data_IF_762252537534
#
_entry.id   IF_762252537534
#
_cell.length_a   1.000
_cell.length_b   1.000
_cell.length_c   1.000
_cell.angle_alpha   90.00
_cell.angle_beta   90.00
_cell.angle_gamma   90.00
#
_symmetry.space_group_name_H-M   'P 1'
#
loop_
_entity.id
_entity.type
_entity.pdbx_description
1 polymer ?
#
# COMPACT_ATOMS: atom_id res chain seq x y z
N UNK A 1 13.36 -27.11 10.33
CA UNK A 1 12.53 -25.50 10.33
C UNK A 1 13.42 -24.34 10.40
N UNK A 2 14.21 -23.90 9.31
CA UNK A 2 15.42 -23.08 9.11
C UNK A 2 14.87 -21.41 9.83
N UNK A 3 15.65 -21.20 11.14
CA UNK A 3 15.41 -20.07 11.72
C UNK A 3 16.41 -18.67 10.82
N UNK A 4 15.50 -18.59 9.65
CA UNK A 4 16.70 -17.46 9.10
C UNK A 4 15.91 -15.94 9.01
N UNK A 5 14.35 -16.04 9.72
CA UNK A 5 13.72 -14.67 9.59
C UNK A 5 13.67 -14.20 10.95
N UNK A 6 14.48 -14.64 12.18
CA UNK A 6 14.36 -13.74 13.48
C UNK A 6 15.71 -13.16 13.49
N UNK A 7 16.27 -12.57 12.52
CA UNK A 7 17.71 -12.23 12.57
C UNK A 7 16.82 -10.33 12.55
N UNK A 8 16.20 -10.18 11.79
CA UNK A 8 15.59 -9.30 11.08
C UNK A 8 15.00 -8.11 12.32
N UNK A 9 14.39 -9.06 12.97
CA UNK A 9 13.89 -8.57 13.89
C UNK A 9 14.76 -8.14 15.87
N UNK A 10 15.62 -8.49 15.60
CA UNK A 10 16.96 -8.65 16.49
C UNK A 10 18.03 -6.91 16.36
N UNK A 11 18.29 -6.84 14.42
CA UNK A 11 18.75 -5.90 14.72
C UNK A 11 18.36 -4.46 14.34
N UNK A 12 17.24 -4.23 14.69
CA UNK A 12 16.23 -2.96 14.92
C UNK A 12 16.29 -2.38 16.06
N UNK A 13 16.72 -3.05 17.52
CA UNK A 13 17.05 -2.27 18.36
C UNK A 13 18.20 -1.75 18.59
N UNK A 14 19.12 -2.04 17.93
CA UNK A 14 20.64 -1.70 18.05
C UNK A 14 20.58 -0.33 16.95
N UNK A 15 19.90 0.25 15.78
CA UNK A 15 20.00 1.85 15.43
C UNK A 15 19.15 2.51 16.01
N UNK A 16 18.40 2.06 17.01
CA UNK A 16 17.80 3.33 18.04
C UNK A 16 18.74 4.11 18.64
N UNK A 17 18.60 5.18 18.56
CA UNK A 17 19.08 6.79 19.03
C UNK A 17 18.64 6.96 20.31
N UNK A 18 18.55 7.52 21.24
CA UNK A 18 17.97 8.24 22.59
C UNK A 18 16.56 9.05 22.36
N UNK A 19 16.45 9.55 21.16
CA UNK A 19 15.34 10.25 20.00
C UNK A 19 14.47 9.82 19.61
N UNK A 20 14.86 8.32 19.02
CA UNK A 20 14.01 7.31 18.25
C UNK A 20 12.56 6.72 19.01
N UNK A 21 11.51 7.07 17.91
CA UNK A 21 10.20 6.60 18.09
C UNK A 21 9.61 5.42 17.68
N UNK A 22 9.39 4.01 17.99
CA UNK A 22 9.34 2.87 17.26
C UNK A 22 7.19 2.88 17.38
N UNK A 23 6.75 2.61 16.45
CA UNK A 23 5.09 2.30 16.56
C UNK A 23 5.15 1.13 16.30
N UNK A 24 4.65 0.36 16.92
CA UNK A 24 4.08 -1.22 16.21
C UNK A 24 2.65 -1.23 15.93
N UNK A 25 2.07 -1.49 15.12
CA UNK A 25 0.34 -1.70 14.98
C UNK A 25 -0.20 -3.14 14.41
N UNK A 26 -1.02 -3.39 15.23
CA UNK A 26 -1.65 -4.84 14.65
C UNK A 26 -3.03 -4.84 14.54
N UNK A 27 -3.63 -5.94 13.72
CA UNK A 27 -4.90 -5.57 13.51
C UNK A 27 -5.26 -6.84 13.44
N UNK A 28 -6.10 -7.91 13.68
CA UNK A 28 -6.79 -9.52 13.16
C UNK A 28 -8.60 -9.05 13.43
N UNK A 29 -8.42 -9.22 12.03
CA UNK A 29 -10.33 -9.53 11.51
C UNK A 29 -10.74 -10.67 10.92
N UNK A 30 -11.87 -11.03 11.07
CA UNK A 30 -12.27 -12.15 10.99
C UNK A 30 -14.05 -12.01 10.43
N UNK A 31 -14.22 -12.04 8.79
CA UNK A 31 -15.53 -12.16 8.75
C UNK A 31 -15.96 -13.60 8.09
N UNK A 32 -17.06 -14.29 8.99
CA UNK A 32 -17.63 -15.05 8.36
C UNK A 32 -19.19 -15.54 8.09
N UNK A 33 -19.60 -15.55 7.38
CA UNK A 33 -21.08 -15.98 6.88
C UNK A 33 -21.26 -17.86 6.68
N UNK A 34 -22.48 -18.09 7.03
CA UNK A 34 -22.64 -19.13 6.99
C UNK A 34 -24.60 -18.96 6.02
N UNK A 35 -24.22 -19.36 5.11
CA UNK A 35 -25.75 -19.28 3.95
C UNK A 35 -26.82 -20.47 4.57
N UNK A 36 -27.72 -19.55 4.85
CA UNK A 36 -28.81 -20.90 5.36
C UNK A 36 -30.35 -20.27 4.75
N UNK A 37 -30.35 -19.49 3.80
CA UNK A 37 -31.33 -19.27 3.26
C UNK A 37 -31.71 -18.79 2.18
N UNK A 38 -32.02 -19.41 1.05
CA UNK A 38 -32.15 -18.83 -0.27
C UNK A 38 -33.46 -17.81 -0.31
N UNK A 39 -32.74 -16.68 0.01
CA UNK A 39 -34.10 -15.32 0.00
C UNK A 39 -33.46 -14.19 -1.30
N UNK A 40 -34.63 -14.84 -2.20
CA UNK A 40 -35.11 -14.25 -3.22
C UNK A 40 -33.82 -14.31 -4.63
N UNK A 41 -32.62 -14.83 -4.33
CA UNK A 41 -31.68 -15.23 -5.57
C UNK A 41 -31.23 -16.20 -4.91
N UNK A 42 -31.27 -17.31 -5.89
CA UNK A 42 -30.78 -19.10 -5.47
C UNK A 42 -29.00 -18.44 -5.21
N UNK A 43 -28.27 -19.32 -4.58
CA UNK A 43 -27.29 -19.27 -3.99
C UNK A 43 -26.44 -19.82 -4.75
N UNK A 44 -25.55 -19.49 -5.10
CA UNK A 44 -24.29 -20.69 -5.78
C UNK A 44 -24.36 -22.06 -5.32
N UNK A 45 -23.73 -23.31 -5.64
CA UNK A 45 -23.79 -24.21 -5.24
C UNK A 45 -22.99 -24.99 -4.31
N UNK A 46 -21.82 -24.24 -5.06
CA UNK A 46 -20.54 -23.95 -3.55
C UNK A 46 -20.68 -23.25 -2.65
N UNK A 47 -21.37 -22.09 -2.70
CA UNK A 47 -21.98 -21.32 -1.37
C UNK A 47 -22.45 -22.17 -0.38
N UNK A 48 -23.95 -23.12 -0.97
CA UNK A 48 -24.46 -23.77 0.02
C UNK A 48 -24.22 -24.50 1.36
N UNK A 49 -22.86 -24.88 0.94
CA UNK A 49 -22.92 -25.98 2.02
C UNK A 49 -21.45 -26.05 2.54
N UNK A 50 -20.84 -24.63 2.44
CA UNK A 50 -19.38 -24.25 3.13
C UNK A 50 -19.54 -22.31 3.61
N UNK A 51 -18.68 -22.91 5.01
CA UNK A 51 -18.33 -21.53 5.75
C UNK A 51 -17.81 -20.80 5.10
N UNK A 52 -18.16 -19.55 4.66
CA UNK A 52 -17.77 -18.62 3.53
C UNK A 52 -16.73 -17.69 4.43
N UNK A 53 -15.40 -17.35 4.39
CA UNK A 53 -14.75 -16.71 5.72
C UNK A 53 -13.56 -15.94 4.60
N UNK A 54 -13.06 -14.72 5.66
CA UNK A 54 -11.89 -14.25 5.16
C UNK A 54 -11.46 -13.93 6.58
N UNK A 55 -10.43 -13.86 6.86
CA UNK A 55 -9.30 -14.04 7.89
C UNK A 55 -8.20 -13.02 7.35
N UNK A 56 -7.84 -11.92 8.30
CA UNK A 56 -6.77 -11.28 7.67
C UNK A 56 -5.71 -10.87 9.15
N UNK A 57 -4.30 -10.62 9.09
CA UNK A 57 -3.76 -9.98 10.14
C UNK A 57 -2.92 -8.88 9.47
N UNK A 58 -2.96 -7.97 10.45
CA UNK A 58 -2.55 -6.71 9.77
C UNK A 58 -0.88 -6.46 10.56
N UNK A 59 0.15 -6.03 10.26
CA UNK A 59 1.03 -5.76 10.48
C UNK A 59 1.89 -4.65 10.29
N UNK A 60 2.04 -3.59 11.10
CA UNK A 60 2.54 -2.56 11.05
C UNK A 60 4.03 -1.88 11.44
N UNK A 61 4.74 -1.74 11.30
CA UNK A 61 6.09 -0.72 12.33
C UNK A 61 6.78 0.44 11.34
N UNK A 62 6.66 1.04 12.36
CA UNK A 62 6.98 2.45 11.57
C UNK A 62 8.42 2.74 12.74
N UNK A 63 9.38 3.39 12.27
CA UNK A 63 10.45 4.45 12.91
C UNK A 63 10.56 5.51 12.52
N UNK A 64 10.34 6.26 13.63
CA UNK A 64 10.63 8.08 13.26
C UNK A 64 12.28 7.90 14.25
N UNK A 65 12.88 8.60 13.12
CA UNK A 65 14.37 9.25 13.67
C UNK A 65 14.36 10.75 13.92
N UNK A 66 13.94 11.22 15.12
CA UNK A 66 14.30 12.56 15.56
C UNK A 66 16.03 13.14 15.90
N UNK A 67 16.28 13.57 14.66
CA UNK A 67 17.48 14.63 15.20
C UNK A 67 17.59 15.87 16.19
N UNK A 68 17.69 15.67 17.29
CA UNK A 68 17.66 17.27 17.88
C UNK A 68 18.79 17.84 17.63
N UNK A 69 19.88 18.04 17.23
CA UNK A 69 20.95 18.61 16.83
C UNK A 69 20.75 18.97 15.61
N UNK A 70 21.04 20.53 15.40
CA UNK A 70 21.22 20.96 13.57
C UNK A 70 22.61 20.34 12.88
N UNK A 71 23.22 20.69 14.16
CA UNK A 71 24.72 19.90 13.39
C UNK A 71 24.71 18.20 13.57
N UNK A 72 23.82 17.82 13.38
CA UNK A 72 23.52 15.92 13.13
C UNK A 72 22.41 15.66 12.32
N UNK A 73 21.80 16.92 11.60
CA UNK A 73 21.37 16.14 10.40
C UNK A 73 21.92 15.49 9.50
N UNK A 74 21.64 14.07 9.61
CA UNK A 74 21.65 13.65 8.67
C UNK A 74 21.87 14.18 7.02
N UNK A 75 22.75 14.06 6.49
CA UNK A 75 23.04 14.24 4.88
C UNK A 75 22.46 14.55 3.62
N UNK A 76 21.70 13.44 4.12
CA UNK A 76 20.36 12.50 3.10
C UNK A 76 19.07 13.05 4.16
N UNK A 77 18.76 13.73 4.65
CA UNK A 77 17.86 14.32 5.57
C UNK A 77 16.19 13.10 5.65
N UNK A 78 17.32 12.15 6.52
CA UNK A 78 16.58 10.97 6.83
C UNK A 78 15.83 11.03 7.93
N UNK A 79 14.39 10.29 7.75
CA UNK A 79 13.34 10.69 8.72
C UNK A 79 13.00 9.61 9.51
N UNK A 80 12.84 8.34 8.55
CA UNK A 80 12.03 7.46 9.34
C UNK A 80 11.89 5.98 7.96
N UNK A 81 11.68 4.94 8.73
CA UNK A 81 11.57 3.75 7.98
C UNK A 81 10.02 3.50 8.50
N UNK A 82 8.92 2.71 7.39
CA UNK A 82 8.02 2.07 7.69
C UNK A 82 7.80 0.83 7.23
N UNK A 83 7.26 -0.74 7.78
CA UNK A 83 7.17 -1.98 6.86
C UNK A 83 5.76 -2.16 7.13
N UNK A 84 4.46 -2.75 6.29
CA UNK A 84 3.52 -2.67 6.36
C UNK A 84 2.96 -3.98 5.95
N UNK A 85 2.72 -5.51 6.42
CA UNK A 85 2.36 -6.54 5.91
C UNK A 85 1.46 -7.01 6.12
N UNK A 86 0.54 -7.72 5.95
CA UNK A 86 -0.76 -8.49 6.15
C UNK A 86 -0.49 -9.90 5.16
N UNK A 87 -0.91 -10.56 6.16
CA UNK A 87 -1.43 -11.90 6.26
C UNK A 87 -2.55 -12.10 5.75
N UNK A 88 -3.21 -13.23 5.00
CA UNK A 88 -4.83 -13.14 4.91
C UNK A 88 -4.86 -14.76 4.71
N UNK A 89 -6.35 -15.31 4.80
CA UNK A 89 -6.49 -16.89 4.70
C UNK A 89 -8.23 -16.15 4.33
N UNK A 90 -7.87 -17.07 3.30
CA UNK A 90 -9.71 -17.19 2.43
C UNK A 90 -10.05 -18.67 2.25
N UNK A 91 -10.81 -19.28 3.28
CA UNK A 91 -10.93 -20.93 3.03
C UNK A 91 -12.30 -20.95 2.03
N UNK A 92 -12.94 -20.12 1.92
CA UNK A 92 -14.43 -20.04 0.84
C UNK A 92 -14.17 -18.16 0.46
N UNK A 93 -14.27 -18.03 -0.44
CA UNK A 93 -14.83 -16.50 -0.49
C UNK A 93 -16.12 -16.17 -0.51
N UNK A 94 -15.93 -14.73 0.51
CA UNK A 94 -17.97 -14.48 0.38
C UNK A 94 -18.34 -14.46 -0.97
N UNK A 95 -19.86 -13.88 -0.78
CA UNK A 95 -20.84 -14.09 -1.86
C UNK A 95 -20.31 -12.55 -2.06
N UNK A 96 -20.41 -12.72 -3.84
CA UNK A 96 -20.11 -11.16 -4.17
C UNK A 96 -18.72 -11.05 -4.96
N UNK A 97 -17.38 -12.11 -4.18
CA UNK A 97 -16.68 -12.03 -4.83
C UNK A 97 -16.29 -13.28 -5.71
N UNK A 98 -15.34 -12.99 -6.62
CA UNK A 98 -14.90 -14.67 -7.53
C UNK A 98 -14.44 -15.84 -6.44
N UNK A 99 -14.93 -16.89 -7.44
CA UNK A 99 -14.51 -18.26 -6.48
C UNK A 99 -13.14 -18.11 -6.77
N UNK A 100 -11.95 -17.69 -7.28
CA UNK A 100 -10.18 -17.93 -7.49
C UNK A 100 -10.14 -16.57 -6.06
N UNK A 101 -10.76 -16.05 -5.38
CA UNK A 101 -10.19 -15.57 -4.19
C UNK A 101 -9.63 -16.57 -2.79
N UNK A 102 -9.91 -18.09 -3.44
CA UNK A 102 -9.31 -18.70 -2.15
C UNK A 102 -7.73 -18.77 -2.11
N UNK A 103 -7.33 -19.04 -1.11
CA UNK A 103 -6.55 -19.34 -0.45
C UNK A 103 -5.71 -18.42 0.87
N UNK A 104 -4.54 -18.81 0.93
CA UNK A 104 -3.92 -17.82 2.14
C UNK A 104 -2.45 -17.65 1.30
N UNK A 105 -1.56 -16.19 2.24
CA UNK A 105 -0.77 -15.54 1.63
C UNK A 105 -0.60 -14.56 2.84
N UNK A 106 0.62 -13.91 2.18
CA UNK A 106 0.75 -12.42 2.08
C UNK A 106 0.31 -11.53 1.40
N UNK A 107 -0.64 -11.17 1.40
CA UNK A 107 -1.88 -10.21 0.52
C UNK A 107 -0.96 -8.68 0.29
N UNK A 108 -0.30 -8.14 1.31
CA UNK A 108 -0.16 -6.71 1.01
C UNK A 108 1.55 -6.77 2.17
N UNK A 109 2.69 -6.32 0.93
CA UNK A 109 4.12 -6.16 1.61
C UNK A 109 4.47 -4.83 1.10
N UNK A 110 4.52 -3.68 2.11
CA UNK A 110 5.33 -2.52 1.69
C UNK A 110 6.27 -2.31 2.54
N UNK A 111 7.45 -1.86 2.30
CA UNK A 111 8.33 -0.79 2.68
C UNK A 111 8.44 0.18 2.46
N UNK A 112 8.59 1.43 3.20
CA UNK A 112 8.98 2.72 3.28
C UNK A 112 9.82 3.01 3.43
N UNK A 113 10.71 4.44 3.20
CA UNK A 113 11.65 5.54 3.73
C UNK A 113 11.25 6.61 3.45
N UNK A 114 11.33 7.71 4.36
CA UNK A 114 11.07 8.85 4.96
C UNK A 114 12.10 9.84 5.35
N UNK A 115 11.96 11.00 4.11
CA UNK A 115 13.15 11.84 3.91
C UNK A 115 12.67 13.04 4.06
N UNK A 116 13.57 14.53 4.32
CA UNK A 116 12.58 16.02 4.77
C UNK A 116 12.54 16.33 3.01
N UNK A 117 13.06 15.78 1.71
CA UNK A 117 12.42 15.97 0.49
C UNK A 117 11.61 14.86 -0.29
N UNK A 118 11.13 14.13 0.73
CA UNK A 118 10.60 13.47 0.08
C UNK A 118 10.21 11.48 0.94
N UNK A 119 9.32 10.64 -0.39
CA UNK A 119 9.22 9.76 0.42
C UNK A 119 9.91 8.34 -0.74
N UNK A 120 10.60 7.24 -0.37
CA UNK A 120 10.41 6.49 -1.09
C UNK A 120 10.26 4.95 -0.76
N UNK A 121 8.98 4.21 -1.66
CA UNK A 121 8.23 3.18 -1.65
C UNK A 121 8.58 1.64 -1.94
N UNK A 122 8.41 0.88 -1.53
CA UNK A 122 8.58 -0.68 -2.48
C UNK A 122 8.03 -1.34 -1.91
N UNK A 123 7.29 -2.34 -2.57
CA UNK A 123 6.35 -3.67 -2.95
C UNK A 123 5.24 -3.12 -2.99
N UNK A 124 3.87 -3.28 -2.41
CA UNK A 124 2.85 -2.53 -3.15
C UNK A 124 2.29 -1.41 -2.80
N UNK A 125 2.24 -0.98 -3.73
CA UNK A 125 1.58 0.41 -3.83
C UNK A 125 0.91 1.08 -4.22
N UNK A 126 0.07 1.83 -3.46
CA UNK A 126 -1.04 2.41 -4.33
C UNK A 126 -1.05 3.95 -4.41
N UNK A 127 -1.70 4.83 -5.06
CA UNK A 127 -1.28 6.10 -5.46
C UNK A 127 -2.62 6.83 -6.41
N UNK A 128 -2.43 7.75 -6.51
CA UNK A 128 -3.67 8.25 -7.62
C UNK A 128 -2.61 10.06 -8.16
N UNK A 129 -3.24 10.21 -9.45
CA UNK A 129 -2.66 10.85 -10.37
C UNK A 129 -3.84 12.24 -10.08
N UNK A 130 -3.52 13.35 -9.90
CA UNK A 130 -4.61 14.62 -10.02
C UNK A 130 -6.26 14.29 -9.37
N UNK A 131 -7.38 13.65 -10.03
CA UNK A 131 -8.57 13.24 -10.07
C UNK A 131 -8.69 12.20 -9.99
N UNK A 132 -7.96 11.21 -10.77
CA UNK A 132 -7.94 9.84 -10.65
C UNK A 132 -8.54 9.25 -11.75
N UNK A 133 -8.54 10.22 -12.68
CA UNK A 133 -8.93 10.00 -13.80
C UNK A 133 -8.15 9.35 -15.20
N UNK A 134 -6.82 9.72 -14.95
CA UNK A 134 -5.31 9.01 -15.48
C UNK A 134 -4.63 7.64 -15.02
N UNK A 135 -4.63 8.01 -13.64
CA UNK A 135 -4.12 6.86 -12.79
C UNK A 135 -5.07 6.80 -11.38
N UNK A 136 -5.39 5.42 -10.78
CA UNK A 136 -5.95 5.65 -9.48
C UNK A 136 -5.86 3.89 -8.98
N UNK A 137 -5.02 3.74 -7.83
CA UNK A 137 -4.34 2.53 -7.74
C UNK A 137 -5.14 2.45 -5.94
N UNK A 138 -5.87 1.84 -5.76
CA UNK A 138 -6.73 1.65 -4.66
C UNK A 138 -6.98 0.47 -3.76
N UNK A 139 -7.38 -0.29 -2.90
CA UNK A 139 -7.90 -1.35 -2.29
C UNK A 139 -9.52 -1.03 -1.84
N UNK A 140 -10.35 -1.23 -1.77
CA UNK A 140 -11.46 -1.85 -1.58
C UNK A 140 -12.42 -3.05 -1.23
N UNK A 141 -12.26 -3.18 0.01
CA UNK A 141 -12.44 -4.41 0.64
C UNK A 141 -13.89 -4.51 0.64
N UNK A 142 -14.61 -3.84 0.53
CA UNK A 142 -16.30 -4.03 0.45
C UNK A 142 -16.73 -4.51 -1.26
N UNK A 143 -15.97 -3.80 -2.07
CA UNK A 143 -15.91 -4.29 -3.22
C UNK A 143 -15.21 -5.71 -3.80
N UNK A 144 -14.20 -5.98 -2.84
CA UNK A 144 -13.20 -6.74 -3.37
C UNK A 144 -12.38 -6.01 -4.23
N UNK A 145 -11.79 -5.34 -4.41
CA UNK A 145 -10.99 -4.75 -5.43
C UNK A 145 -9.58 -4.60 -4.73
N UNK A 146 -8.60 -4.96 -5.16
CA UNK A 146 -7.20 -4.43 -4.90
C UNK A 146 -6.26 -4.51 -6.10
N UNK A 147 -6.35 -3.19 -6.64
CA UNK A 147 -5.30 -3.11 -8.02
C UNK A 147 -3.94 -2.42 -7.45
N UNK A 148 -3.42 -2.56 -6.49
CA UNK A 148 -2.12 -2.47 -6.18
C UNK A 148 -0.63 -2.63 -7.37
N UNK A 149 -0.18 -1.68 -7.39
CA UNK A 149 1.26 -2.00 -8.05
C UNK A 149 2.34 -2.49 -6.88
N UNK A 150 2.22 -3.83 -7.48
CA UNK A 150 3.96 -4.29 -6.38
C UNK A 150 5.27 -4.13 -7.92
N UNK A 151 5.87 -2.84 -6.74
CA UNK A 151 6.91 -2.44 -7.83
C UNK A 151 7.57 -1.18 -6.57
N UNK A 152 7.15 0.14 -6.70
CA UNK A 152 8.26 1.21 -6.21
C UNK A 152 6.92 2.61 -6.43
N UNK A 153 7.33 2.94 -5.88
CA UNK A 153 6.70 4.82 -5.55
C UNK A 153 8.01 5.59 -5.28
N UNK A 154 8.12 6.84 -5.64
CA UNK A 154 8.76 7.60 -5.40
C UNK A 154 8.20 9.53 -5.02
N UNK A 155 8.26 9.82 -4.03
CA UNK A 155 7.20 11.13 -4.07
C UNK A 155 8.00 12.01 -3.36
N UNK A 156 8.57 13.30 -4.30
CA UNK A 156 9.56 14.00 -3.96
C UNK A 156 8.89 15.51 -3.73
N UNK A 157 9.05 16.71 -2.26
CA UNK A 157 9.03 17.33 -2.56
C UNK A 157 10.12 18.89 -2.58
N UNK A 158 11.00 18.90 -3.67
CA UNK A 158 12.13 19.35 -3.74
C UNK A 158 11.60 20.89 -3.35
N UNK A 159 10.84 21.16 -3.46
CA UNK A 159 10.57 23.08 -3.01
C UNK A 159 8.75 23.20 -2.82
N UNK A 160 9.07 23.81 -1.52
CA UNK A 160 7.25 24.41 -1.67
C UNK A 160 6.59 24.50 -2.59
N UNK A 161 5.55 24.00 -2.63
CA UNK A 161 4.75 24.39 -3.75
C UNK A 161 5.16 23.48 -4.72
N UNK A 162 5.74 22.34 -5.10
CA UNK A 162 6.17 21.42 -6.59
C UNK A 162 6.09 20.06 -5.44
N UNK A 163 5.12 19.49 -5.95
CA UNK A 163 4.93 17.91 -5.84
C UNK A 163 4.85 16.98 -7.06
N UNK A 164 6.07 15.88 -7.12
CA UNK A 164 6.58 15.13 -7.89
C UNK A 164 6.02 13.70 -7.37
N UNK A 165 5.26 12.81 -8.02
CA UNK A 165 5.29 11.38 -7.74
C UNK A 165 5.39 10.56 -9.18
N UNK A 166 6.43 9.42 -9.11
CA UNK A 166 6.57 8.16 -9.72
C UNK A 166 6.61 6.87 -9.31
N UNK A 167 5.77 6.53 -10.08
CA UNK A 167 5.71 4.89 -9.66
C UNK A 167 5.35 4.31 -11.12
N UNK A 168 5.66 2.89 -10.68
CA UNK A 168 5.93 1.93 -11.45
C UNK A 168 5.75 0.36 -10.60
N UNK A 169 5.26 -0.45 -11.95
CA UNK A 169 5.55 -2.38 -11.21
C UNK A 169 4.55 -2.92 -12.08
N UNK A 170 3.92 -4.21 -11.41
CA UNK A 170 2.57 -5.28 -12.23
C UNK A 170 1.67 -4.79 -11.41
N UNK A 171 0.40 -4.86 -11.71
CA UNK A 171 -0.42 -5.01 -11.56
C UNK A 171 -1.38 -6.22 -10.84
N UNK A 172 -1.43 -5.54 -9.79
CA UNK A 172 -2.33 -7.28 -8.79
C UNK A 172 -2.86 -7.54 -9.68
N UNK A 173 -3.30 -9.03 -9.44
CA UNK A 173 -4.02 -9.67 -10.43
C UNK A 173 -4.75 -10.33 -9.15
N UNK A 174 -6.18 -9.95 -9.33
CA UNK A 174 -6.62 -10.21 -7.62
C UNK A 174 -6.23 -10.52 -6.31
N UNK A 175 -6.73 -11.01 -5.48
CA UNK A 175 -6.41 -11.39 -3.78
C UNK A 175 -5.53 -12.41 -4.13
N UNK A 176 -5.62 -13.63 -5.53
CA UNK A 176 -4.89 -14.45 -5.44
C UNK A 176 -3.47 -14.89 -4.80
N UNK A 177 -2.97 -15.36 -3.86
CA UNK A 177 -1.74 -15.23 -3.72
C UNK A 177 -1.38 -17.08 -4.15
N UNK A 178 -2.16 -17.92 -4.41
CA UNK A 178 -1.33 -19.01 -4.57
C UNK A 178 -2.16 -19.47 -5.86
N UNK A 179 -1.03 -19.59 -6.69
CA UNK A 179 -1.28 -20.55 -8.30
C UNK A 179 -0.35 -22.01 -7.97
N UNK A 180 -0.94 -23.20 -7.50
CA UNK A 180 -0.66 -24.55 -7.80
C UNK A 180 0.68 -24.75 -6.42
N UNK A 181 0.43 -24.21 -5.62
CA UNK A 181 1.16 -24.26 -3.86
C UNK A 181 2.65 -24.30 -3.89
N UNK A 182 2.77 -23.16 -4.51
CA UNK A 182 3.62 -22.53 -4.17
C UNK A 182 4.02 -20.64 -3.90
N UNK A 183 4.40 -20.16 -2.76
CA UNK A 183 4.26 -18.92 -2.98
C UNK A 183 4.43 -17.85 -3.74
N UNK A 184 3.78 -18.00 -4.75
CA UNK A 184 3.80 -16.94 -6.26
C UNK A 184 2.31 -16.03 -6.21
N UNK A 185 2.87 -14.57 -6.42
CA UNK A 185 1.96 -13.58 -6.27
C UNK A 185 1.44 -13.67 -7.86
N UNK A 186 -0.09 -13.36 -7.83
CA UNK A 186 -0.27 -13.63 -8.98
C UNK A 186 -0.50 -11.90 -9.80
N UNK A 187 0.77 -11.69 -10.42
CA UNK A 187 0.45 -10.75 -11.18
C UNK A 187 0.13 -10.40 -12.81
N UNK A 188 -0.27 -9.33 -13.17
CA UNK A 188 -0.42 -9.28 -14.91
C UNK A 188 0.87 -9.02 -15.38
N UNK A 189 1.24 -9.58 -16.69
CA UNK A 189 2.11 -9.32 -17.06
C UNK A 189 2.91 -8.27 -17.33
N UNK A 190 2.03 -7.29 -17.46
CA UNK A 190 1.62 -5.87 -17.98
C UNK A 190 2.27 -4.85 -17.11
N UNK A 191 3.83 -3.69 -17.35
CA UNK A 191 4.14 -3.45 -16.28
C UNK A 191 3.39 -1.52 -16.74
N UNK A 192 3.05 -1.55 -15.46
CA UNK A 192 2.62 0.32 -15.75
C UNK A 192 3.87 1.18 -14.78
N UNK A 193 3.64 1.87 -15.49
CA UNK A 193 4.57 3.18 -15.55
C UNK A 193 3.74 4.63 -15.13
N UNK A 194 4.24 5.27 -14.09
CA UNK A 194 3.40 6.78 -14.05
C UNK A 194 4.12 7.91 -13.54
N UNK A 195 4.03 8.93 -14.18
CA UNK A 195 4.69 10.38 -13.47
C UNK A 195 3.53 11.33 -13.56
N UNK A 196 3.61 12.06 -11.88
CA UNK A 196 2.79 13.19 -12.02
C UNK A 196 3.45 14.64 -11.26
N UNK A 197 2.99 15.54 -11.63
CA UNK A 197 4.06 17.02 -11.35
C UNK A 197 2.68 17.57 -11.23
N UNK A 198 2.45 18.54 -9.75
CA UNK A 198 1.57 19.01 -9.13
C UNK A 198 2.45 20.37 -8.89
N UNK A 199 1.74 21.50 -9.22
CA UNK A 199 2.39 22.92 -8.90
C UNK A 199 1.22 23.40 -8.06
N UNK A 200 1.45 23.75 -6.66
CA UNK A 200 0.80 24.67 -5.84
C UNK A 200 1.00 26.11 -5.78
N UNK A 201 0.46 26.94 -6.75
CA UNK A 201 0.41 27.96 -7.24
C UNK A 201 0.24 29.53 -5.84
N UNK A 202 -0.73 28.38 -5.03
CA UNK A 202 -0.95 29.39 -3.52
C UNK A 202 0.37 29.62 -2.87
N UNK A 203 1.58 28.63 -2.82
CA UNK A 203 2.35 28.45 -2.41
C UNK A 203 3.55 30.22 -2.58
N UNK A 204 3.39 30.28 -4.14
CA UNK A 204 3.88 31.18 -4.57
C UNK A 204 3.64 32.44 -4.93
N UNK A 205 2.08 32.55 -4.83
CA UNK A 205 1.48 33.93 -5.13
C UNK A 205 0.57 34.39 -3.68
N UNK A 206 1.05 35.49 -3.43
CA UNK A 206 0.62 35.76 -1.90
C UNK A 206 -1.07 36.18 -2.05
N UNK A 207 -1.48 36.61 -3.20
CA UNK A 207 -2.78 37.23 -3.72
C UNK A 207 -3.88 35.84 -3.25
N UNK A 208 -3.23 34.88 -3.79
CA UNK A 208 -4.28 33.60 -3.40
C UNK A 208 -4.07 33.14 -2.08
N UNK A 209 -2.53 33.53 -1.24
CA UNK A 209 -2.97 32.84 -0.42
C UNK A 209 -3.79 33.77 1.00
N UNK A 210 -3.44 35.07 0.84
CA UNK A 210 -4.39 35.94 1.11
C UNK A 210 -5.76 35.60 0.98
N UNK A 211 -6.45 35.14 -0.31
CA UNK A 211 -7.80 35.10 -0.50
C UNK A 211 -8.12 33.63 -0.08
N UNK A 212 -7.23 33.18 0.63
CA UNK A 212 -7.66 31.60 1.24
C UNK A 212 -7.97 30.47 0.06
N UNK A 213 -7.55 30.78 -1.14
CA UNK A 213 -7.82 29.89 -2.19
C UNK A 213 -6.74 28.85 -2.41
N UNK A 214 -7.25 28.01 -2.96
CA UNK A 214 -6.45 27.21 -3.69
C UNK A 214 -6.34 26.48 -5.05
N UNK A 215 -5.35 27.04 -5.59
CA UNK A 215 -4.53 26.83 -6.34
C UNK A 215 -3.34 26.01 -7.26
N UNK A 216 -4.02 24.93 -7.69
CA UNK A 216 -2.76 23.71 -8.13
C UNK A 216 -3.09 23.89 -9.77
N UNK A 217 -1.80 23.83 -10.43
CA UNK A 217 -1.75 23.19 -11.95
C UNK A 217 -0.92 21.82 -11.92
N UNK A 218 -1.30 20.36 -12.48
CA UNK A 218 -0.57 19.21 -12.71
C UNK A 218 -0.71 18.66 -13.85
N UNK A 219 0.31 18.00 -13.93
CA UNK A 219 0.47 17.22 -15.17
C UNK A 219 0.36 15.63 -14.47
N UNK A 220 -0.13 14.58 -15.68
CA UNK A 220 0.38 13.16 -15.29
C UNK A 220 0.18 12.36 -16.52
N UNK A 221 0.98 11.30 -16.33
CA UNK A 221 1.54 10.98 -17.70
C UNK A 221 1.42 9.35 -16.91
N UNK A 222 0.76 8.56 -17.69
CA UNK A 222 0.34 7.09 -17.31
C UNK A 222 0.89 6.03 -18.64
N UNK A 223 1.70 5.28 -18.34
CA UNK A 223 1.90 4.13 -19.61
C UNK A 223 1.71 2.75 -19.45
N UNK A 224 1.29 1.87 -20.08
CA UNK A 224 1.46 0.52 -19.96
C UNK A 224 2.00 0.05 -20.82
N UNK A 225 2.64 -1.44 -20.86
CA UNK A 225 3.65 -1.96 -21.23
C UNK A 225 2.82 -3.43 -21.10
N UNK A 226 3.21 -3.86 -22.48
CA UNK A 226 2.57 -5.42 -22.57
C UNK A 226 3.67 -6.46 -22.88
#
# INVERSE_FOLDING_TARGET
MKIKHIIFLLLFPTLLWANDTVYVVGGIQHDGLIPTIDVGRPLPEWAKMHYLSNSYLDLGMRWDHQSDNENQKSNIGFRGLELITRAELTQWPMLGYDTDFGGYGLSHLHIGASFDWGKITVGDVYGQFGSGMVLRLYEDRALGVDNALRGGKIEINPYKGIYFTALGGKQRRYWNCYTDGAWGWNYKQDAVLGANLELGLQEWIPQVQEAGANLAIGGSYVSKYQ
#
